data_IF_477448900642
#
_entry.id   IF_477448900642
#
_cell.length_a   1.000
_cell.length_b   1.000
_cell.length_c   1.000
_cell.angle_alpha   90.00
_cell.angle_beta   90.00
_cell.angle_gamma   90.00
#
_symmetry.space_group_name_H-M   'P 1'
#
loop_
_entity.id
_entity.type
_entity.pdbx_description
1 polymer ?
#
# COMPACT_ATOMS: atom_id res chain seq x y z
N UNK A 1 5.01 15.51 -6.18
CA UNK A 1 6.23 14.75 -6.69
C UNK A 1 6.04 14.77 -7.93
N UNK A 2 7.60 14.74 -8.83
CA UNK A 2 7.73 14.67 -10.61
C UNK A 2 7.71 13.25 -11.16
N UNK A 3 7.33 13.34 -12.34
CA UNK A 3 7.21 12.20 -13.09
C UNK A 3 8.37 12.01 -14.04
N UNK A 4 9.73 11.68 -13.88
CA UNK A 4 10.33 11.62 -15.32
C UNK A 4 9.86 10.39 -16.22
N UNK A 5 9.21 10.79 -17.35
CA UNK A 5 8.75 9.85 -18.35
C UNK A 5 10.32 9.65 -19.31
N UNK A 6 10.56 8.36 -19.67
CA UNK A 6 12.03 8.47 -20.07
C UNK A 6 11.36 7.26 -21.54
N UNK A 7 12.64 7.04 -22.76
CA UNK A 7 12.17 6.40 -23.34
C UNK A 7 12.80 4.93 -22.53
N UNK A 8 12.78 3.55 -23.41
CA UNK A 8 12.92 2.53 -22.68
C UNK A 8 14.01 2.18 -22.43
N UNK A 9 15.21 2.64 -23.14
CA UNK A 9 16.83 2.84 -22.47
C UNK A 9 17.32 4.34 -22.21
N UNK A 10 15.70 4.89 -21.69
CA UNK A 10 16.44 6.23 -21.04
C UNK A 10 16.25 6.01 -19.82
N UNK A 11 16.49 4.85 -18.85
CA UNK A 11 16.77 4.86 -17.35
C UNK A 11 18.21 5.01 -16.97
N UNK A 12 18.91 4.53 -17.78
CA UNK A 12 20.58 4.48 -17.49
C UNK A 12 21.31 5.92 -18.54
N UNK A 13 22.01 6.52 -17.95
CA UNK A 13 22.32 7.54 -18.76
C UNK A 13 22.15 8.35 -19.40
N UNK A 14 21.52 8.94 -18.41
CA UNK A 14 20.11 10.06 -19.25
C UNK A 14 20.60 11.44 -18.43
N UNK A 15 21.13 12.34 -19.34
CA UNK A 15 21.26 13.10 -18.70
C UNK A 15 20.08 14.28 -18.45
N UNK A 16 19.47 14.77 -18.73
CA UNK A 16 17.69 14.94 -18.39
C UNK A 16 17.09 14.48 -17.31
N UNK A 17 17.25 12.75 -17.12
CA UNK A 17 16.65 12.60 -16.05
C UNK A 17 17.63 12.72 -14.66
N UNK A 18 19.32 12.67 -15.11
CA UNK A 18 20.20 13.01 -13.58
C UNK A 18 19.89 14.42 -13.05
N UNK A 19 19.86 15.29 -14.01
CA UNK A 19 19.16 16.85 -14.06
C UNK A 19 17.83 17.04 -12.88
N UNK A 20 17.07 16.07 -13.52
CA UNK A 20 15.30 15.39 -12.45
C UNK A 20 15.82 15.83 -11.80
N UNK A 21 16.65 14.49 -11.28
CA UNK A 21 16.56 13.90 -10.31
C UNK A 21 17.38 14.61 -9.14
N UNK A 22 18.28 15.78 -9.35
CA UNK A 22 19.20 16.36 -8.85
C UNK A 22 18.06 17.88 -8.57
N UNK A 23 17.18 17.99 -9.69
CA UNK A 23 16.10 19.10 -9.17
C UNK A 23 15.13 18.80 -8.06
N UNK A 24 14.88 17.69 -8.13
CA UNK A 24 13.89 17.15 -7.16
C UNK A 24 14.62 17.11 -5.51
N UNK A 25 16.17 16.54 -5.26
CA UNK A 25 16.58 16.18 -4.25
C UNK A 25 16.72 17.84 -3.58
N UNK A 26 17.82 18.47 -4.68
CA UNK A 26 17.32 19.91 -4.22
C UNK A 26 16.14 20.74 -3.29
N UNK A 27 15.06 19.88 -3.81
CA UNK A 27 13.34 20.08 -3.25
C UNK A 27 13.09 19.62 -2.11
N UNK A 28 13.85 18.43 -1.83
CA UNK A 28 12.91 16.93 -1.34
C UNK A 28 11.31 16.86 -1.59
N UNK A 29 11.50 17.52 -2.70
CA UNK A 29 10.06 16.69 -3.78
C UNK A 29 10.22 15.58 -3.73
N UNK A 30 9.73 14.19 -3.69
CA UNK A 30 9.76 12.85 -4.45
C UNK A 30 9.43 12.49 -5.83
N UNK A 31 10.26 11.85 -6.42
CA UNK A 31 9.93 11.58 -7.53
C UNK A 31 9.69 10.06 -8.21
N UNK A 32 9.40 9.66 -9.08
CA UNK A 32 9.39 8.19 -9.95
C UNK A 32 9.69 8.51 -11.27
N UNK A 33 10.24 7.26 -11.44
CA UNK A 33 11.04 7.47 -13.11
C UNK A 33 10.11 6.26 -13.69
N UNK A 34 9.40 6.58 -15.00
CA UNK A 34 8.61 5.52 -15.95
C UNK A 34 8.51 5.57 -16.92
N UNK A 35 8.65 4.53 -18.08
CA UNK A 35 8.58 4.66 -19.56
C UNK A 35 6.80 5.09 -19.89
N UNK A 36 6.14 5.77 -20.27
CA UNK A 36 4.94 5.69 -20.75
C UNK A 36 4.55 4.76 -21.92
N UNK A 37 5.44 4.46 -22.44
CA UNK A 37 4.98 3.63 -24.12
C UNK A 37 4.87 2.29 -22.99
N UNK A 38 6.28 1.87 -22.60
CA UNK A 38 6.47 0.66 -21.93
C UNK A 38 5.20 0.09 -21.19
N UNK A 39 4.50 0.93 -20.49
CA UNK A 39 3.60 1.11 -19.86
C UNK A 39 1.97 0.77 -20.12
N UNK A 40 2.01 1.19 -21.44
CA UNK A 40 0.82 1.31 -22.51
C UNK A 40 0.93 -0.01 -22.73
N UNK A 41 1.98 -0.38 -23.74
CA UNK A 41 1.99 -1.85 -23.70
C UNK A 41 1.39 -2.73 -22.74
N UNK A 42 2.40 -2.57 -21.35
CA UNK A 42 1.88 -3.36 -20.41
C UNK A 42 0.43 -3.39 -19.97
N UNK A 43 -0.22 -2.54 -20.47
CA UNK A 43 -1.86 -2.21 -20.38
C UNK A 43 -2.42 -3.24 -21.02
N UNK A 44 -2.27 -3.39 -21.87
CA UNK A 44 -3.24 -4.15 -22.91
C UNK A 44 -2.55 -5.63 -22.93
N UNK A 45 -1.77 -6.14 -22.23
CA UNK A 45 -1.09 -7.26 -22.23
C UNK A 45 -1.89 -8.24 -21.15
N UNK A 46 -1.79 -9.90 -21.29
CA UNK A 46 -2.85 -10.73 -20.42
C UNK A 46 -1.84 -11.02 -19.25
N UNK A 47 -2.31 -11.25 -18.23
CA UNK A 47 -1.22 -11.51 -17.14
C UNK A 47 -0.07 -12.07 -17.17
N UNK A 48 -0.35 -13.39 -17.77
CA UNK A 48 0.77 -14.05 -18.15
C UNK A 48 1.94 -13.72 -19.08
N UNK A 49 1.94 -12.53 -20.31
CA UNK A 49 3.09 -11.96 -21.02
C UNK A 49 3.14 -11.02 -20.42
N UNK A 50 2.50 -10.51 -19.38
CA UNK A 50 3.09 -8.95 -18.57
C UNK A 50 4.34 -9.59 -17.66
N UNK A 51 4.35 -10.46 -17.08
CA UNK A 51 5.42 -11.10 -16.54
C UNK A 51 6.85 -11.48 -16.98
N UNK A 52 6.70 -12.40 -18.01
CA UNK A 52 7.75 -12.63 -18.72
C UNK A 52 8.14 -11.40 -19.91
N UNK A 53 7.39 -10.16 -20.23
CA UNK A 53 8.15 -8.81 -20.79
C UNK A 53 8.59 -8.47 -19.49
N UNK A 54 7.70 -7.95 -18.11
CA UNK A 54 8.44 -7.52 -17.77
C UNK A 54 9.90 -7.73 -17.09
N UNK A 55 10.23 -8.96 -16.91
CA UNK A 55 11.24 -9.73 -16.46
C UNK A 55 12.80 -9.68 -17.64
N UNK A 56 11.92 -9.65 -19.55
CA UNK A 56 12.84 -9.59 -20.50
C UNK A 56 13.24 -8.38 -20.33
N UNK A 57 12.63 -7.17 -19.88
CA UNK A 57 13.17 -6.06 -19.08
C UNK A 57 13.96 -5.80 -18.07
N UNK A 58 14.24 -6.80 -17.43
CA UNK A 58 14.88 -6.78 -16.14
C UNK A 58 14.17 -5.74 -15.05
N UNK A 59 12.82 -5.82 -15.20
CA UNK A 59 12.02 -4.72 -13.88
C UNK A 59 11.12 -5.74 -13.77
N UNK A 60 11.08 -5.82 -12.47
CA UNK A 60 10.34 -6.24 -11.21
C UNK A 60 8.97 -6.21 -11.23
N UNK A 61 8.23 -5.21 -11.61
CA UNK A 61 7.22 -4.56 -11.45
C UNK A 61 6.57 -3.31 -12.35
N UNK A 62 5.54 -3.12 -12.91
CA UNK A 62 5.49 -2.17 -13.76
C UNK A 62 5.46 -0.76 -13.16
N UNK A 63 5.74 0.11 -13.45
CA UNK A 63 6.55 1.31 -13.55
C UNK A 63 5.13 2.02 -13.15
N UNK A 64 4.25 1.79 -13.74
CA UNK A 64 2.53 2.52 -12.71
C UNK A 64 2.49 2.08 -11.57
N UNK A 65 2.72 0.92 -11.19
CA UNK A 65 2.44 0.09 -9.73
C UNK A 65 3.68 1.15 -8.75
N UNK A 66 4.73 1.87 -9.01
CA UNK A 66 5.42 2.63 -7.83
C UNK A 66 5.25 3.97 -8.32
N UNK A 67 4.30 4.37 -9.23
CA UNK A 67 3.60 5.65 -9.59
C UNK A 67 2.62 5.77 -8.44
N UNK A 68 1.63 5.36 -8.78
CA UNK A 68 0.24 4.48 -7.51
C UNK A 68 0.73 4.88 -5.90
N UNK A 69 1.89 3.83 -5.50
CA UNK A 69 2.08 3.56 -4.39
C UNK A 69 3.03 5.69 -3.81
N UNK A 70 3.46 5.41 -4.95
CA UNK A 70 4.36 7.23 -4.48
C UNK A 70 2.94 8.06 -4.16
N UNK A 71 2.05 8.26 -5.20
CA UNK A 71 1.23 9.16 -5.03
C UNK A 71 -0.18 8.93 -3.98
N UNK A 72 -0.39 6.91 -3.52
CA UNK A 72 -0.67 6.72 -2.53
C UNK A 72 -0.03 7.61 -0.79
N UNK A 73 1.49 7.40 -0.93
CA UNK A 73 2.02 7.69 -0.02
C UNK A 73 2.11 9.71 0.23
N UNK A 74 1.94 10.24 -0.85
CA UNK A 74 2.13 11.71 -0.75
C UNK A 74 0.89 12.39 -0.61
N UNK A 75 -0.45 11.61 -0.69
CA UNK A 75 -1.54 11.83 -0.25
C UNK A 75 -1.89 11.45 1.29
N UNK A 76 -0.84 11.18 1.56
CA UNK A 76 -0.90 10.58 3.51
C UNK A 76 -2.12 9.69 3.75
N UNK A 77 -1.69 9.25 2.88
CA UNK A 77 -2.33 7.89 2.84
C UNK A 77 -1.73 5.92 3.39
N UNK A 78 -2.12 5.48 3.86
CA UNK A 78 -1.91 4.02 4.53
C UNK A 78 -2.78 3.14 4.09
N UNK A 79 -2.64 1.66 4.52
CA UNK A 79 -3.64 0.66 4.39
C UNK A 79 -3.94 -0.64 5.59
N UNK A 80 -4.59 -0.43 5.49
CA UNK A 80 -5.23 -1.96 6.82
C UNK A 80 -5.96 -2.58 6.42
N UNK A 81 -6.21 -3.78 6.69
CA UNK A 81 -6.40 -5.08 6.44
C UNK A 81 -7.90 -5.54 7.27
N UNK A 82 -8.63 -6.13 6.28
CA UNK A 82 -10.04 -6.77 6.86
C UNK A 82 -9.20 -8.85 6.01
N UNK A 83 -9.09 -9.75 7.17
CA UNK A 83 -9.05 -10.88 6.59
C UNK A 83 -10.40 -11.51 7.24
N UNK A 84 -10.88 -12.38 6.53
CA UNK A 84 -12.01 -13.36 6.54
C UNK A 84 -11.64 -15.06 5.78
N UNK A 85 -12.92 -15.83 5.70
CA UNK A 85 -12.62 -16.88 4.71
C UNK A 85 -13.38 -16.72 3.83
N UNK A 86 -14.15 -15.32 3.58
CA UNK A 86 -14.98 -15.24 2.58
C UNK A 86 -14.12 -14.11 1.27
N UNK A 87 -13.24 -13.02 2.34
CA UNK A 87 -13.19 -12.09 1.74
C UNK A 87 -11.73 -11.54 2.49
N UNK A 88 -10.45 -11.16 1.39
CA UNK A 88 -9.54 -10.35 1.96
C UNK A 88 -9.97 -8.83 1.02
N UNK A 89 -9.72 -7.72 2.37
CA UNK A 89 -10.23 -6.57 1.97
C UNK A 89 -8.83 -5.37 2.19
N UNK A 90 -8.34 -4.64 1.88
CA UNK A 90 -7.56 -3.65 1.61
C UNK A 90 -8.44 -2.38 1.76
N UNK A 91 -8.22 -1.26 2.74
CA UNK A 91 -8.38 -0.42 3.08
C UNK A 91 -7.59 0.71 3.62
N UNK A 92 -8.43 1.89 2.52
CA UNK A 92 -7.63 3.25 2.58
C UNK A 92 -7.83 4.06 4.05
N UNK A 93 -7.00 4.67 4.85
CA UNK A 93 -7.25 5.86 5.66
C UNK A 93 -6.36 7.18 5.62
N UNK A 94 -6.48 8.18 6.23
CA UNK A 94 -5.10 8.79 6.40
C UNK A 94 -4.26 8.22 7.36
N UNK A 95 -3.07 8.82 7.00
CA UNK A 95 -1.77 8.09 8.43
C UNK A 95 -2.14 8.62 9.37
N UNK A 96 -1.99 8.47 10.57
CA UNK A 96 -3.06 8.74 12.05
C UNK A 96 -3.78 8.70 12.08
N UNK A 97 -4.85 8.06 11.41
CA UNK A 97 -5.92 7.48 12.07
C UNK A 97 -6.14 6.55 13.06
N UNK A 98 -7.20 7.02 14.07
CA UNK A 98 -7.41 5.99 15.08
C UNK A 98 -8.43 4.90 14.53
N UNK A 99 -8.21 4.15 15.42
CA UNK A 99 -8.87 2.64 15.19
C UNK A 99 -10.71 3.21 15.25
N UNK A 100 -11.04 3.48 16.03
CA UNK A 100 -12.37 4.27 15.48
C UNK A 100 -13.07 4.72 14.31
N UNK A 101 -12.40 5.43 13.54
CA UNK A 101 -12.32 5.96 12.53
C UNK A 101 -11.88 5.45 11.36
N UNK A 102 -10.84 4.23 11.48
CA UNK A 102 -10.67 3.15 10.42
C UNK A 102 -12.17 2.99 10.33
N UNK A 103 -12.36 2.28 11.68
CA UNK A 103 -13.55 1.22 11.40
C UNK A 103 -15.10 2.12 10.73
N UNK A 104 -15.00 3.54 10.97
CA UNK A 104 -15.85 4.33 10.54
C UNK A 104 -15.59 4.31 8.78
N UNK A 105 -14.57 3.95 8.25
CA UNK A 105 -14.70 3.58 6.70
C UNK A 105 -15.31 2.31 6.40
N UNK A 106 -15.23 1.81 6.82
CA UNK A 106 -16.35 0.34 6.52
C UNK A 106 -17.60 1.13 7.03
N UNK A 107 -17.95 1.33 7.65
CA UNK A 107 -19.44 1.78 8.04
C UNK A 107 -19.50 2.55 9.22
N UNK A 108 -20.23 3.81 9.03
CA UNK A 108 -20.57 4.83 10.00
C UNK A 108 -21.16 4.32 11.22
N UNK A 109 -21.88 3.08 11.48
CA UNK A 109 -22.13 2.68 12.57
C UNK A 109 -21.18 2.24 13.29
N UNK A 110 -19.88 1.58 12.83
CA UNK A 110 -19.43 0.67 13.28
C UNK A 110 -18.53 2.13 14.14
N UNK A 111 -17.94 3.09 13.68
CA UNK A 111 -17.33 4.22 14.80
C UNK A 111 -18.18 4.43 15.68
N UNK A 112 -19.21 4.48 15.30
CA UNK A 112 -20.78 5.08 16.70
C UNK A 112 -20.69 3.76 18.00
N UNK A 113 -20.61 3.18 17.31
CA UNK A 113 -21.16 1.43 17.68
C UNK A 113 -19.59 0.70 18.78
N UNK A 114 -18.07 1.90 18.44
CA UNK A 114 -16.99 1.36 18.29
C UNK A 114 -16.78 0.32 19.78
N UNK A 115 -16.24 -0.45 19.70
CA UNK A 115 -15.89 -1.01 21.18
C UNK A 115 -14.59 -1.38 21.37
N UNK A 116 -13.93 -2.15 20.13
CA UNK A 116 -12.18 -2.37 20.14
C UNK A 116 -12.04 -3.26 18.51
N UNK A 117 -10.34 -2.65 18.74
CA UNK A 117 -10.24 -3.82 17.68
C UNK A 117 -9.43 -4.96 18.22
N UNK A 118 -9.69 -5.98 17.54
CA UNK A 118 -8.70 -7.09 17.63
C UNK A 118 -7.10 -6.56 16.58
N UNK A 119 -6.35 -6.60 16.51
CA UNK A 119 -4.89 -5.98 15.78
C UNK A 119 -4.28 -7.26 15.93
N UNK A 120 -3.91 -7.64 14.69
CA UNK A 120 -2.29 -7.89 14.54
C UNK A 120 -1.80 -7.66 13.41
N UNK A 121 0.03 -7.08 13.52
CA UNK A 121 1.03 -6.64 12.68
C UNK A 121 0.57 -7.43 11.42
N UNK A 122 0.66 -6.94 10.26
CA UNK A 122 1.29 -7.63 8.75
C UNK A 122 2.57 -8.54 8.67
N UNK A 123 3.54 -7.93 9.52
CA UNK A 123 4.74 -9.03 10.12
C UNK A 123 4.44 -10.08 11.09
N UNK A 124 3.71 -10.24 12.20
CA UNK A 124 2.61 -10.93 12.88
C UNK A 124 2.15 -12.26 11.91
N UNK A 125 0.97 -11.56 11.36
CA UNK A 125 -0.03 -12.02 10.59
C UNK A 125 1.08 -13.31 9.82
N UNK A 126 2.01 -12.65 8.59
CA UNK A 126 2.47 -13.75 7.93
C UNK A 126 3.49 -14.81 8.54
N UNK A 127 4.19 -14.11 9.81
CA UNK A 127 5.39 -15.07 10.15
C UNK A 127 4.06 -15.97 10.86
N UNK A 128 3.01 -16.31 11.21
CA UNK A 128 2.96 -17.26 12.00
C UNK A 128 1.28 -18.01 11.64
N UNK A 129 1.45 -17.54 9.96
CA UNK A 129 0.91 -18.21 9.19
C UNK A 129 -0.95 -17.85 9.51
N UNK A 130 -1.26 -16.59 9.83
CA UNK A 130 -2.72 -15.94 10.05
C UNK A 130 -2.70 -16.16 11.43
N UNK A 131 -4.28 -16.00 11.85
CA UNK A 131 -4.93 -15.40 12.84
C UNK A 131 -5.00 -16.30 14.25
N UNK A 132 -4.82 -17.49 13.60
CA UNK A 132 -5.04 -18.58 14.80
C UNK A 132 -3.86 -18.74 15.30
N UNK A 133 -2.67 -19.34 14.62
CA UNK A 133 -1.67 -19.26 14.71
C UNK A 133 -1.02 -17.85 15.48
N UNK A 134 -1.14 -16.87 15.15
CA UNK A 134 -0.83 -15.33 15.42
C UNK A 134 -1.10 -15.40 16.59
N UNK A 135 -2.51 -15.55 17.03
CA UNK A 135 -3.56 -15.35 18.66
C UNK A 135 -2.68 -16.56 19.84
N UNK A 136 -2.22 -17.74 19.37
CA UNK A 136 -1.42 -19.15 20.28
C UNK A 136 -0.56 -18.35 20.68
N UNK A 137 0.32 -17.28 19.41
CA UNK A 137 1.48 -16.92 19.82
C UNK A 137 1.35 -15.76 20.78
N UNK A 138 0.12 -15.20 20.66
CA UNK A 138 -0.06 -14.03 21.52
C UNK A 138 0.09 -12.97 21.24
N UNK A 139 0.21 -12.99 19.58
CA UNK A 139 0.16 -11.71 18.89
C UNK A 139 -0.90 -11.16 18.87
N UNK A 140 -2.14 -11.07 19.20
CA UNK A 140 -3.62 -10.50 18.49
C UNK A 140 -3.44 -9.61 19.90
N UNK A 141 -3.10 -8.42 19.65
CA UNK A 141 -3.61 -7.31 20.60
C UNK A 141 -5.23 -6.49 20.47
N UNK A 142 -5.86 -6.21 21.92
CA UNK A 142 -6.97 -5.55 21.76
C UNK A 142 -6.60 -4.14 22.24
N UNK A 143 -6.70 -3.33 20.98
CA UNK A 143 -6.71 -1.88 20.67
C UNK A 143 -8.16 -1.37 21.41
N UNK A 144 -7.88 -0.13 21.45
CA UNK A 144 -9.40 0.66 22.16
C UNK A 144 -8.95 1.80 21.13
N UNK A 145 -10.39 2.72 21.32
CA UNK A 145 -10.48 3.83 20.04
C UNK A 145 -9.30 4.58 20.04
N UNK A 146 -8.53 4.85 20.45
CA UNK A 146 -7.52 5.84 20.64
C UNK A 146 -6.22 5.61 19.58
N UNK A 147 -6.42 3.73 19.37
CA UNK A 147 -4.89 3.46 19.32
C UNK A 147 -4.69 3.94 17.80
N UNK A 148 -3.52 3.97 17.13
CA UNK A 148 -3.31 4.75 16.04
C UNK A 148 -3.23 3.56 15.08
N UNK A 149 -3.66 3.14 14.15
CA UNK A 149 -3.76 2.07 13.08
C UNK A 149 -2.21 2.16 12.79
N UNK A 150 -1.99 1.22 12.28
CA UNK A 150 -0.15 0.87 11.37
C UNK A 150 -0.97 0.25 9.99
N UNK A 151 0.19 1.19 8.89
CA UNK A 151 0.07 0.39 8.35
C UNK A 151 0.75 -0.92 7.70
N UNK A 152 -0.46 -2.14 6.98
CA UNK A 152 -0.67 -2.74 6.93
C UNK A 152 -1.19 -3.93 8.53
N UNK A 153 -1.97 -3.13 9.04
CA UNK A 153 -2.52 -3.70 10.58
C UNK A 153 -3.65 -4.29 9.50
N UNK A 154 -3.72 -5.98 10.41
CA UNK A 154 -4.72 -6.61 10.13
C UNK A 154 -5.40 -6.49 11.29
N UNK A 155 -6.54 -5.96 11.00
CA UNK A 155 -8.30 -5.58 11.79
C UNK A 155 -9.25 -5.95 11.88
N UNK A 156 -9.53 -6.89 13.01
CA UNK A 156 -11.33 -7.03 13.13
C UNK A 156 -12.10 -6.10 14.13
N UNK A 157 -13.13 -5.47 13.70
CA UNK A 157 -13.79 -4.21 14.70
C UNK A 157 -15.12 -4.90 15.60
N UNK A 158 -14.77 -4.81 16.70
CA UNK A 158 -16.11 -5.42 17.29
C UNK A 158 -16.60 -3.86 18.10
N UNK A 159 -18.16 -3.98 17.65
CA UNK A 159 -19.09 -2.91 17.70
C UNK A 159 -20.75 -3.43 18.34
N UNK A 160 -21.21 -2.52 18.68
CA UNK A 160 -22.33 -2.85 19.46
C UNK A 160 -23.53 -2.09 18.45
N UNK A 161 -24.37 -2.70 17.72
CA UNK A 161 -25.41 -1.83 16.73
C UNK A 161 -26.33 -1.74 17.70
#
# INVERSE_FOLDING_TARGET
>A
MYIGNVSEDGFINNPLLEKLKNFSLKRNIPMVTICASVEQDIADMFDEDRKIFLEDMGLKEPGLDRLIRAAFSLLGLQTYFTVGVKEVRAWTIPVGSTASKAAGVIHTDFEKGFIRAQTISYEDFIKYAGESRAREAGKVRSEGKDYIVKDGDIMNFLFNV
#
